data_IF_117694563839
#
_entry.id   IF_117694563839
#
_cell.length_a   1.000
_cell.length_b   1.000
_cell.length_c   1.000
_cell.angle_alpha   90.00
_cell.angle_beta   90.00
_cell.angle_gamma   90.00
#
_symmetry.space_group_name_H-M   'P 1'
#
loop_
_entity.id
_entity.type
_entity.pdbx_description
1 polymer ?
#
# COMPACT_ATOMS: atom_id res chain seq x y z
N UNK A 1 11.22 71.91 64.98
CA UNK A 1 12.46 71.69 63.80
C UNK A 1 12.48 70.05 63.87
N UNK A 2 11.97 69.33 63.41
CA UNK A 2 12.07 67.72 63.81
C UNK A 2 13.16 67.28 62.84
N UNK A 3 14.16 66.79 63.53
CA UNK A 3 15.29 66.08 62.82
C UNK A 3 15.40 65.07 62.18
N UNK A 4 14.70 65.21 61.20
CA UNK A 4 14.55 64.21 60.17
C UNK A 4 15.60 62.84 60.26
N UNK A 5 15.61 61.85 61.00
CA UNK A 5 16.74 61.20 61.00
C UNK A 5 17.82 60.91 59.40
N UNK A 6 18.86 61.68 59.51
CA UNK A 6 19.94 61.46 58.27
C UNK A 6 19.72 60.07 57.50
N UNK A 7 19.46 58.78 58.28
CA UNK A 7 19.61 57.80 57.37
C UNK A 7 18.35 57.57 56.93
N UNK A 8 17.11 57.91 57.57
CA UNK A 8 15.93 58.02 56.75
C UNK A 8 15.60 58.36 55.69
N UNK A 9 16.56 59.71 55.83
CA UNK A 9 16.35 60.82 54.30
C UNK A 9 17.09 59.77 53.09
N UNK A 10 18.53 59.07 53.84
CA UNK A 10 19.11 58.21 52.87
C UNK A 10 18.26 57.22 52.47
N UNK A 11 17.51 56.60 53.12
CA UNK A 11 16.79 55.45 52.72
C UNK A 11 15.77 56.33 51.75
N UNK A 12 15.00 57.16 52.06
CA UNK A 12 14.06 57.87 50.96
C UNK A 12 14.82 57.79 49.70
N UNK A 13 15.86 58.85 49.80
CA UNK A 13 16.28 59.16 48.53
C UNK A 13 17.16 58.04 47.65
N UNK A 14 17.44 57.14 48.14
CA UNK A 14 17.56 55.41 48.27
C UNK A 14 16.73 54.96 47.32
N UNK A 15 15.52 55.02 47.89
CA UNK A 15 14.48 54.15 47.39
C UNK A 15 13.15 55.19 46.30
N UNK A 16 13.66 56.34 46.30
CA UNK A 16 13.55 56.87 45.12
C UNK A 16 14.33 57.61 43.48
N UNK A 17 15.54 56.95 44.14
CA UNK A 17 16.58 56.62 43.16
C UNK A 17 16.09 55.31 42.26
N UNK A 18 15.85 54.59 43.44
CA UNK A 18 15.50 52.97 42.51
C UNK A 18 14.18 52.87 41.90
N UNK A 19 13.21 53.63 42.36
CA UNK A 19 12.02 54.30 41.50
C UNK A 19 11.97 55.04 39.86
N UNK A 20 12.99 55.96 40.09
CA UNK A 20 13.57 56.51 39.10
C UNK A 20 14.55 55.34 38.06
N UNK A 21 15.60 54.50 38.63
CA UNK A 21 16.02 54.01 37.70
C UNK A 21 14.79 52.63 37.04
N UNK A 22 13.88 52.29 37.74
CA UNK A 22 13.41 51.51 37.29
C UNK A 22 11.99 52.33 35.95
N UNK A 23 11.69 53.36 36.51
CA UNK A 23 10.96 54.22 35.44
C UNK A 23 11.90 54.46 34.54
N UNK A 24 13.00 54.14 34.44
CA UNK A 24 13.72 55.03 33.09
C UNK A 24 14.36 53.71 32.69
N UNK A 25 14.58 51.96 33.59
CA UNK A 25 14.28 51.27 32.35
C UNK A 25 13.08 50.65 31.49
N UNK A 26 11.70 51.21 32.23
CA UNK A 26 10.58 50.78 31.93
C UNK A 26 10.10 51.56 30.71
N UNK A 27 11.14 53.06 30.59
CA UNK A 27 10.81 54.04 29.51
C UNK A 27 11.76 53.58 28.39
N UNK A 28 13.11 53.05 28.91
CA UNK A 28 14.63 52.91 27.91
C UNK A 28 13.49 51.40 27.50
N UNK A 29 13.35 50.15 27.82
CA UNK A 29 12.73 49.02 27.12
C UNK A 29 11.12 49.38 26.79
N UNK A 30 10.31 50.34 27.37
CA UNK A 30 9.23 50.93 26.61
C UNK A 30 9.47 51.32 25.46
N UNK A 31 10.67 51.82 24.93
CA UNK A 31 10.87 52.00 23.52
C UNK A 31 11.64 51.08 22.84
N UNK A 32 11.38 49.95 23.18
CA UNK A 32 11.93 48.88 22.82
C UNK A 32 11.16 48.57 21.70
N UNK A 33 10.84 49.72 20.29
CA UNK A 33 11.07 49.13 19.08
C UNK A 33 9.85 48.10 18.82
N UNK A 34 9.07 48.17 19.09
CA UNK A 34 7.71 47.14 18.49
C UNK A 34 7.44 47.80 17.18
N UNK A 35 7.75 47.82 16.01
CA UNK A 35 7.39 47.99 15.29
C UNK A 35 6.98 49.26 14.34
N UNK A 36 8.25 49.86 13.74
CA UNK A 36 7.53 51.02 12.50
C UNK A 36 5.95 50.69 12.10
N UNK A 37 5.18 51.44 12.50
CA UNK A 37 3.99 51.58 12.22
C UNK A 37 3.56 51.34 10.68
N UNK A 38 3.55 49.98 9.75
CA UNK A 38 3.36 49.32 8.94
C UNK A 38 1.79 48.63 9.14
N UNK A 39 0.91 49.25 8.15
CA UNK A 39 -0.79 49.06 8.74
C UNK A 39 -0.97 47.35 9.22
N UNK A 40 -1.21 47.13 10.26
CA UNK A 40 -1.86 45.88 10.85
C UNK A 40 -2.67 45.10 10.27
N UNK A 41 -3.57 45.87 9.69
CA UNK A 41 -4.72 45.40 9.27
C UNK A 41 -4.02 44.58 7.46
N UNK A 42 -3.61 44.75 7.25
CA UNK A 42 -2.74 44.56 5.87
C UNK A 42 -1.62 43.16 6.23
N UNK A 43 -1.19 42.56 7.06
CA UNK A 43 -0.41 41.78 8.08
C UNK A 43 -0.90 41.08 8.19
N UNK A 44 -2.39 40.80 8.41
CA UNK A 44 -3.58 39.74 8.96
C UNK A 44 -3.92 39.32 7.78
N UNK A 45 -4.20 40.27 6.92
CA UNK A 45 -4.57 39.39 5.46
C UNK A 45 -3.78 38.88 4.58
N UNK A 46 -2.86 39.02 4.54
CA UNK A 46 -1.02 38.63 3.83
C UNK A 46 -1.10 37.55 4.60
N UNK A 47 -1.22 37.21 6.29
CA UNK A 47 -0.98 35.88 6.71
C UNK A 47 -2.01 34.89 6.94
N UNK A 48 -3.54 35.27 6.46
CA UNK A 48 -4.86 34.64 6.12
C UNK A 48 -4.38 34.14 4.79
N UNK A 49 -3.98 34.60 3.90
CA UNK A 49 -3.69 34.37 2.48
C UNK A 49 -2.87 33.33 2.51
N UNK A 50 -1.83 33.30 2.67
CA UNK A 50 -0.76 32.62 3.43
C UNK A 50 -0.86 30.98 3.88
N UNK A 51 -1.88 31.40 5.09
CA UNK A 51 -2.70 29.94 5.73
C UNK A 51 -3.37 29.11 4.60
N UNK A 52 -4.20 30.12 3.60
CA UNK A 52 -5.37 29.64 3.00
C UNK A 52 -4.35 28.80 1.70
N UNK A 53 -3.08 29.35 1.30
CA UNK A 53 -2.16 28.86 0.29
C UNK A 53 -1.46 27.92 1.05
N UNK A 54 -0.79 27.58 2.16
CA UNK A 54 -0.63 26.38 2.94
C UNK A 54 -1.47 25.38 2.69
N UNK A 55 -2.93 25.77 3.34
CA UNK A 55 -4.14 24.21 2.94
C UNK A 55 -3.82 23.93 2.08
N UNK A 56 -4.24 24.81 0.57
CA UNK A 56 -4.41 24.44 -0.73
C UNK A 56 -3.19 23.95 -1.15
N UNK A 57 -1.61 23.91 -0.75
CA UNK A 57 -0.43 23.41 -1.51
C UNK A 57 -0.14 22.19 0.03
N UNK A 58 -0.79 22.30 0.98
CA UNK A 58 -0.86 20.58 2.22
C UNK A 58 -1.89 19.53 1.55
N UNK A 59 -3.40 20.29 0.72
CA UNK A 59 -4.55 19.40 0.19
C UNK A 59 -3.83 18.80 -0.78
N UNK A 60 -3.15 19.71 -1.99
CA UNK A 60 -2.69 18.98 -3.12
C UNK A 60 -2.13 17.49 -2.97
N UNK A 61 -0.52 18.20 -2.05
CA UNK A 61 0.24 17.17 -1.89
C UNK A 61 -0.34 15.89 -1.61
N UNK A 62 -1.33 16.07 0.02
CA UNK A 62 -2.20 14.79 0.42
C UNK A 62 -3.03 14.02 -0.66
N UNK A 63 -3.34 14.59 -1.49
CA UNK A 63 -4.13 13.91 -2.49
C UNK A 63 -3.27 13.03 -3.95
N UNK A 64 -1.81 14.16 -3.59
CA UNK A 64 -0.92 13.47 -4.74
C UNK A 64 -0.10 12.19 -4.17
N UNK A 65 -0.08 11.97 -2.72
CA UNK A 65 0.80 10.49 -2.00
C UNK A 65 -0.73 9.98 -1.90
N UNK A 66 -1.88 10.09 -2.01
CA UNK A 66 -2.56 9.11 -1.81
C UNK A 66 -3.04 8.49 -3.00
N UNK A 67 -3.03 9.36 -3.86
CA UNK A 67 -3.00 8.72 -5.60
C UNK A 67 -1.78 7.72 -5.68
N UNK A 68 -0.34 8.26 -5.21
CA UNK A 68 0.90 7.25 -6.06
C UNK A 68 0.42 5.89 -4.48
N UNK A 69 -0.09 5.99 -3.79
CA UNK A 69 -0.04 4.80 -2.72
C UNK A 69 -1.30 4.56 -3.11
N UNK A 70 -1.99 4.65 -4.16
CA UNK A 70 -3.23 4.18 -4.95
C UNK A 70 -3.11 3.35 -5.82
N UNK A 71 -2.29 3.80 -6.70
CA UNK A 71 -1.33 3.29 -7.77
C UNK A 71 -0.89 2.17 -7.20
N UNK A 72 0.08 2.41 -6.38
CA UNK A 72 0.90 1.46 -5.93
C UNK A 72 0.18 -0.03 -5.27
N UNK A 73 -0.71 0.61 -5.01
CA UNK A 73 -1.26 -0.87 -4.17
C UNK A 73 -2.13 -1.64 -5.05
N UNK A 74 -2.51 -0.90 -6.45
CA UNK A 74 -3.02 -1.15 -7.99
C UNK A 74 -2.15 -2.66 -8.18
N UNK A 75 -0.79 -1.93 -8.30
CA UNK A 75 0.45 -2.98 -8.71
C UNK A 75 0.85 -3.69 -7.83
N UNK A 76 1.09 -3.88 -6.74
CA UNK A 76 0.73 -4.79 -5.98
C UNK A 76 -0.30 -6.05 -5.91
N UNK A 77 -1.24 -5.65 -5.99
CA UNK A 77 -3.00 -6.25 -6.07
C UNK A 77 -2.90 -7.06 -7.18
N UNK A 78 -2.16 -6.28 -8.59
CA UNK A 78 -2.24 -7.34 -9.74
C UNK A 78 -1.01 -8.35 -9.66
N UNK A 79 0.36 -7.84 -9.26
CA UNK A 79 1.21 -8.62 -8.46
C UNK A 79 0.89 -10.44 -7.93
N UNK A 80 0.30 -9.76 -7.07
CA UNK A 80 -0.13 -10.74 -6.02
C UNK A 80 -1.04 -11.83 -6.83
N UNK A 81 -2.01 -10.98 -7.45
CA UNK A 81 -3.10 -11.75 -8.47
C UNK A 81 -2.68 -13.02 -9.66
N UNK A 82 -1.49 -12.45 -10.29
CA UNK A 82 -0.52 -12.73 -11.30
C UNK A 82 0.45 -14.03 -10.68
N UNK A 83 0.88 -14.01 -9.22
CA UNK A 83 2.26 -14.54 -8.90
C UNK A 83 1.24 -16.16 -7.80
N UNK A 84 -0.21 -15.49 -8.04
CA UNK A 84 -1.62 -16.65 -7.10
C UNK A 84 -1.79 -17.57 -8.50
N UNK A 85 -2.07 -16.90 -9.80
CA UNK A 85 -2.58 -17.58 -10.74
C UNK A 85 -1.14 -18.61 -11.66
N UNK A 86 0.18 -18.20 -11.37
CA UNK A 86 1.05 -18.89 -11.81
C UNK A 86 1.17 -19.81 -10.75
N UNK A 87 1.37 -20.08 -9.00
CA UNK A 87 1.27 -20.77 -8.55
C UNK A 87 0.23 -22.39 -8.60
N UNK A 88 -1.24 -21.70 -9.02
CA UNK A 88 -2.15 -22.62 -9.16
C UNK A 88 -1.61 -23.61 -10.43
N UNK A 89 -1.19 -22.81 -11.35
CA UNK A 89 -0.93 -23.49 -12.55
C UNK A 89 0.56 -24.28 -12.43
N UNK A 90 1.43 -24.58 -11.45
CA UNK A 90 2.29 -25.16 -11.13
C UNK A 90 1.84 -26.09 -10.43
N UNK A 91 1.27 -25.65 -9.47
CA UNK A 91 0.54 -26.80 -8.67
C UNK A 91 -0.71 -27.61 -9.37
N UNK A 92 -0.97 -27.86 -10.71
CA UNK A 92 -1.58 -28.64 -11.71
C UNK A 92 -0.73 -29.12 -12.07
N UNK A 93 0.34 -28.88 -12.45
CA UNK A 93 1.52 -29.26 -13.78
C UNK A 93 2.19 -30.02 -12.51
N UNK A 94 2.21 -30.20 -11.23
CA UNK A 94 2.82 -31.19 -10.62
C UNK A 94 1.82 -32.32 -10.15
N UNK A 95 0.69 -32.09 -9.90
CA UNK A 95 0.10 -33.08 -10.01
C UNK A 95 -0.28 -34.10 -10.76
N UNK A 96 -0.49 -33.27 -12.56
CA UNK A 96 -0.27 -34.12 -13.80
C UNK A 96 0.91 -34.89 -13.52
N UNK A 97 1.82 -34.19 -13.73
CA UNK A 97 3.75 -34.86 -13.46
C UNK A 97 3.31 -36.26 -12.76
N UNK A 98 2.77 -36.05 -11.25
CA UNK A 98 2.99 -36.80 -10.42
C UNK A 98 1.89 -38.37 -11.03
N UNK A 99 0.97 -37.39 -11.56
CA UNK A 99 -0.17 -39.02 -11.85
C UNK A 99 0.69 -39.76 -13.33
N UNK A 100 1.33 -38.85 -14.31
CA UNK A 100 1.65 -39.01 -15.67
C UNK A 100 3.05 -40.41 -14.62
N UNK A 101 4.00 -39.73 -13.83
CA UNK A 101 4.62 -41.05 -13.31
C UNK A 101 4.42 -42.16 -12.22
N UNK A 102 3.16 -41.77 -11.97
CA UNK A 102 2.54 -43.19 -10.74
C UNK A 102 2.00 -44.14 -12.83
N UNK A 103 1.13 -43.54 -13.62
CA UNK A 103 1.35 -44.27 -14.52
C UNK A 103 2.60 -45.32 -15.63
N UNK A 104 3.23 -44.53 -15.85
CA UNK A 104 4.75 -44.73 -16.16
C UNK A 104 5.28 -45.93 -15.31
N UNK A 105 5.38 -45.88 -13.91
CA UNK A 105 5.56 -46.90 -12.80
C UNK A 105 4.55 -48.12 -13.16
N UNK A 106 3.69 -47.81 -12.81
CA UNK A 106 2.84 -49.00 -13.04
C UNK A 106 2.87 -49.82 -14.27
N UNK A 107 3.13 -48.85 -15.40
CA UNK A 107 3.22 -49.65 -17.00
C UNK A 107 4.66 -50.55 -17.05
N UNK A 108 5.67 -49.75 -16.30
CA UNK A 108 7.00 -50.93 -15.88
C UNK A 108 7.01 -51.75 -15.66
N UNK A 109 6.23 -51.95 -14.16
CA UNK A 109 6.09 -52.88 -13.28
C UNK A 109 5.24 -53.87 -13.93
N UNK A 110 4.17 -53.74 -14.93
CA UNK A 110 3.85 -54.79 -15.66
C UNK A 110 4.38 -55.33 -16.74
N UNK A 111 5.33 -54.65 -17.54
CA UNK A 111 5.95 -54.74 -18.75
C UNK A 111 7.09 -56.15 -17.53
N UNK A 112 7.82 -55.90 -16.51
CA UNK A 112 8.75 -56.69 -15.55
C UNK A 112 8.18 -57.76 -15.35
N UNK A 113 6.56 -57.55 -14.86
CA UNK A 113 5.94 -59.09 -14.84
C UNK A 113 5.95 -59.99 -15.79
N UNK A 114 5.41 -59.46 -17.10
CA UNK A 114 5.42 -59.79 -18.62
C UNK A 114 6.73 -60.72 -18.94
N UNK A 115 8.15 -59.78 -18.62
CA UNK A 115 9.18 -60.11 -19.16
C UNK A 115 9.10 -61.87 -17.89
N UNK A 116 9.12 -61.69 -16.65
CA UNK A 116 9.49 -62.66 -15.92
C UNK A 116 8.87 -63.90 -16.34
N UNK A 117 7.55 -63.82 -16.12
CA UNK A 117 6.91 -64.33 -17.12
C UNK A 117 6.94 -65.31 -18.00
N UNK A 118 7.26 -64.75 -19.04
CA UNK A 118 7.97 -65.25 -20.25
C UNK A 118 9.65 -65.97 -20.39
N UNK A 119 10.01 -64.84 -19.92
CA UNK A 119 11.17 -65.78 -19.52
C UNK A 119 11.20 -66.96 -18.36
N UNK A 120 10.25 -67.56 -17.35
CA UNK A 120 9.78 -68.46 -17.02
C UNK A 120 9.22 -69.74 -17.91
N UNK A 121 8.59 -69.17 -18.42
CA UNK A 121 7.98 -70.09 -19.89
C UNK A 121 8.93 -70.38 -20.82
N UNK A 122 9.77 -69.80 -20.93
CA UNK A 122 10.79 -70.44 -21.93
C UNK A 122 12.09 -70.45 -21.53
N UNK A 123 12.17 -70.89 -20.05
CA UNK A 123 12.95 -71.63 -19.05
C UNK A 123 12.30 -73.53 -19.33
N UNK A 124 10.94 -73.26 -18.79
CA UNK A 124 10.15 -74.37 -18.95
C UNK A 124 10.40 -74.94 -20.47
N UNK A 125 10.53 -74.60 -21.57
CA UNK A 125 9.96 -75.01 -22.80
C UNK A 125 11.51 -75.45 -23.29
N UNK A 126 12.30 -74.82 -22.36
CA UNK A 126 14.21 -75.08 -22.66
C UNK A 126 14.09 -76.74 -21.97
N UNK A 127 13.61 -76.69 -20.84
CA UNK A 127 14.02 -77.87 -19.86
C UNK A 127 13.21 -78.83 -20.55
N UNK A 128 12.19 -79.00 -21.29
CA UNK A 128 11.20 -79.62 -21.87
C UNK A 128 12.16 -80.42 -23.03
N UNK A 129 12.69 -79.36 -23.83
CA UNK A 129 13.09 -80.16 -25.77
C UNK A 129 14.14 -80.53 -24.98
N UNK A 130 15.26 -80.15 -23.58
CA UNK A 130 16.17 -80.95 -22.80
C UNK A 130 15.54 -82.64 -22.79
N UNK A 131 14.76 -82.63 -22.12
CA UNK A 131 14.16 -83.68 -21.71
C UNK A 131 13.84 -85.04 -22.72
N UNK A 132 13.77 -84.33 -23.91
CA UNK A 132 13.29 -85.23 -24.93
C UNK A 132 14.62 -85.28 -26.02
N UNK A 133 15.63 -84.93 -25.74
CA UNK A 133 16.75 -85.15 -26.87
C UNK A 133 17.35 -86.61 -26.31
N UNK A 134 18.14 -87.38 -27.07
CA UNK A 134 19.07 -88.17 -26.77
C UNK A 134 20.30 -88.35 -26.79
N UNK A 135 21.11 -88.57 -26.38
CA UNK A 135 22.18 -88.26 -26.38
C UNK A 135 23.10 -87.73 -27.38
N UNK A 136 23.69 -87.02 -27.61
CA UNK A 136 24.49 -86.47 -28.87
C UNK A 136 25.46 -87.06 -29.38
N UNK A 137 24.83 -87.99 -30.94
CA UNK A 137 26.36 -87.76 -31.72
C UNK A 137 26.64 -87.29 -32.36
N UNK A 138 27.81 -87.33 -32.73
CA UNK A 138 28.32 -86.34 -33.45
C UNK A 138 27.69 -86.09 -35.07
N UNK A 139 26.73 -84.95 -35.55
CA UNK A 139 26.72 -85.28 -36.60
C UNK A 139 26.58 -83.57 -37.06
N UNK A 140 28.22 -83.66 -38.11
CA UNK A 140 28.55 -82.55 -39.25
C UNK A 140 26.90 -82.02 -39.41
N UNK A 141 26.76 -80.82 -38.52
CA UNK A 141 25.61 -79.57 -39.37
C UNK A 141 26.73 -79.17 -40.13
N UNK A 142 26.36 -78.66 -41.58
CA UNK A 142 26.45 -78.35 -42.76
C UNK A 142 25.97 -77.32 -42.32
N UNK A 143 26.80 -76.37 -42.33
CA UNK A 143 26.55 -74.76 -42.07
C UNK A 143 26.01 -74.37 -43.56
N UNK A 144 24.66 -74.36 -43.48
CA UNK A 144 23.58 -73.24 -44.57
C UNK A 144 23.91 -71.88 -43.98
N UNK A 145 25.32 -71.46 -44.38
CA UNK A 145 25.51 -70.21 -44.85
C UNK A 145 24.25 -69.59 -45.28
N UNK A 146 23.51 -68.84 -44.34
CA UNK A 146 22.44 -67.63 -44.44
C UNK A 146 23.28 -66.38 -44.57
N UNK A 147 23.23 -65.26 -45.65
CA UNK A 147 24.34 -64.48 -45.76
C UNK A 147 24.08 -63.51 -44.22
N UNK A 148 25.41 -63.58 -44.08
CA UNK A 148 25.96 -63.08 -42.50
C UNK A 148 25.77 -61.09 -42.62
N UNK A 149 25.15 -60.31 -44.03
CA UNK A 149 24.77 -59.28 -44.16
C UNK A 149 23.30 -58.51 -43.70
N UNK A 150 22.95 -59.61 -43.76
CA UNK A 150 21.06 -58.84 -42.69
C UNK A 150 21.22 -58.77 -41.87
N UNK A 151 21.77 -59.56 -40.72
CA UNK A 151 21.72 -59.79 -39.31
C UNK A 151 22.78 -58.38 -38.84
N UNK A 152 24.13 -58.26 -39.37
CA UNK A 152 24.16 -57.24 -39.36
C UNK A 152 23.69 -55.92 -39.43
N UNK A 153 23.31 -55.21 -40.38
CA UNK A 153 22.36 -54.26 -40.70
C UNK A 153 21.46 -54.31 -39.77
N UNK A 154 20.77 -55.16 -39.22
CA UNK A 154 19.47 -54.98 -38.20
C UNK A 154 19.95 -54.65 -37.00
N UNK A 155 20.89 -55.13 -36.70
CA UNK A 155 21.40 -54.89 -35.33
C UNK A 155 22.40 -53.49 -35.41
N UNK A 156 22.90 -53.27 -36.68
CA UNK A 156 23.62 -51.82 -36.86
C UNK A 156 21.99 -50.65 -36.24
N UNK A 157 21.03 -51.25 -37.73
CA UNK A 157 20.11 -50.24 -37.28
C UNK A 157 19.32 -49.68 -36.12
N UNK A 158 19.29 -50.91 -35.25
CA UNK A 158 18.85 -51.32 -34.11
C UNK A 158 19.73 -50.34 -33.02
N UNK A 159 20.89 -50.70 -33.33
CA UNK A 159 22.11 -49.92 -32.17
C UNK A 159 22.04 -48.23 -32.68
N UNK A 160 21.84 -47.86 -33.99
CA UNK A 160 21.96 -46.74 -34.31
C UNK A 160 20.76 -45.37 -34.10
N UNK A 161 19.11 -46.22 -33.59
CA UNK A 161 18.03 -46.33 -32.72
C UNK A 161 18.49 -45.55 -31.50
N UNK A 162 18.83 -46.54 -30.78
CA UNK A 162 19.05 -46.79 -29.42
C UNK A 162 20.04 -45.45 -29.35
N UNK A 163 21.79 -44.93 -29.79
CA UNK A 163 22.18 -44.48 -29.71
C UNK A 163 21.69 -42.37 -30.23
N UNK A 164 20.54 -42.62 -30.85
CA UNK A 164 19.65 -41.34 -31.18
C UNK A 164 18.46 -41.46 -29.91
N UNK A 165 18.14 -42.09 -29.54
CA UNK A 165 17.16 -41.94 -28.22
C UNK A 165 17.63 -41.54 -26.86
N UNK A 166 19.35 -42.48 -27.03
CA UNK A 166 20.26 -41.98 -25.53
C UNK A 166 20.62 -40.61 -25.73
N UNK A 167 20.84 -39.97 -27.16
CA UNK A 167 21.24 -38.62 -27.61
C UNK A 167 20.06 -37.52 -26.74
N UNK A 168 18.64 -37.97 -27.22
CA UNK A 168 17.61 -37.18 -27.04
C UNK A 168 17.22 -37.14 -25.81
N UNK A 169 17.62 -38.44 -24.69
CA UNK A 169 16.62 -38.04 -23.64
C UNK A 169 18.61 -37.43 -22.57
N UNK A 170 19.42 -37.53 -23.19
CA UNK A 170 20.45 -36.36 -22.67
C UNK A 170 20.37 -35.34 -22.97
N UNK A 171 19.72 -34.44 -24.05
CA UNK A 171 19.35 -33.65 -24.01
C UNK A 171 17.63 -33.05 -23.73
N UNK A 172 17.30 -34.14 -22.89
CA UNK A 172 16.29 -34.06 -22.38
C UNK A 172 16.30 -33.40 -20.78
N UNK A 173 17.64 -34.15 -20.40
CA UNK A 173 18.25 -34.14 -18.76
C UNK A 173 18.62 -32.92 -19.08
N UNK A 174 19.94 -32.53 -20.14
CA UNK A 174 20.08 -30.98 -19.81
C UNK A 174 19.46 -29.81 -19.93
N UNK A 175 18.58 -30.00 -20.73
CA UNK A 175 16.83 -29.11 -20.65
C UNK A 175 16.39 -28.89 -19.29
N UNK A 176 15.90 -30.54 -18.81
CA UNK A 176 15.77 -30.04 -17.25
C UNK A 176 16.57 -29.74 -16.38
N UNK A 177 17.84 -29.97 -16.47
CA UNK A 177 18.67 -29.41 -15.25
C UNK A 177 19.15 -27.89 -15.57
N UNK A 178 18.74 -27.41 -16.53
CA UNK A 178 18.97 -26.21 -16.70
C UNK A 178 17.53 -25.29 -16.30
N UNK A 179 16.65 -25.91 -16.47
CA UNK A 179 15.16 -25.59 -15.82
C UNK A 179 15.11 -25.17 -14.34
N UNK A 180 16.06 -26.36 -13.98
CA UNK A 180 15.67 -27.04 -12.25
C UNK A 180 16.80 -25.40 -11.78
N UNK A 181 17.83 -25.37 -12.51
CA UNK A 181 18.82 -24.46 -11.97
C UNK A 181 18.18 -22.83 -12.27
N UNK A 182 17.59 -22.73 -12.64
CA UNK A 182 16.74 -21.04 -13.01
C UNK A 182 15.46 -21.06 -12.29
N UNK A 183 14.68 -22.61 -11.71
CA UNK A 183 13.72 -22.41 -10.81
C UNK A 183 14.45 -22.19 -9.79
N UNK A 184 15.87 -22.78 -9.25
CA UNK A 184 16.62 -22.91 -7.68
C UNK A 184 16.97 -21.28 -7.45
N UNK A 185 16.87 -20.41 -8.22
CA UNK A 185 17.65 -19.13 -8.60
C UNK A 185 16.64 -17.85 -8.49
N UNK A 186 15.29 -18.59 -9.27
CA UNK A 186 14.27 -17.88 -8.53
C UNK A 186 13.85 -17.98 -6.88
N UNK A 187 14.00 -19.26 -6.50
CA UNK A 187 13.55 -19.60 -5.25
C UNK A 187 14.61 -18.20 -4.18
N UNK A 188 15.65 -18.74 -4.47
CA UNK A 188 16.92 -17.40 -3.71
C UNK A 188 16.52 -16.12 -4.08
N UNK A 189 16.00 -15.88 -5.16
CA UNK A 189 15.91 -14.20 -4.81
C UNK A 189 14.11 -14.01 -4.63
N UNK A 190 13.05 -14.50 -4.43
CA UNK A 190 12.19 -14.36 -3.64
C UNK A 190 11.94 -14.61 -2.37
N UNK A 191 13.26 -15.58 -1.95
CA UNK A 191 13.53 -15.87 -0.66
C UNK A 191 13.89 -13.94 0.41
N UNK A 192 14.90 -13.61 -0.50
CA UNK A 192 15.62 -12.49 -0.32
C UNK A 192 14.46 -11.16 -0.42
N UNK A 193 13.75 -11.06 -1.63
CA UNK A 193 12.36 -10.33 -1.05
C UNK A 193 11.41 -10.78 0.20
N UNK A 194 11.10 -11.92 0.38
CA UNK A 194 10.63 -11.97 1.39
C UNK A 194 11.14 -11.51 2.95
N UNK A 195 12.65 -11.81 2.78
CA UNK A 195 12.98 -11.59 3.91
C UNK A 195 13.47 -9.83 4.44
N UNK A 196 13.43 -9.23 3.15
CA UNK A 196 12.99 -7.55 3.05
C UNK A 196 12.12 -6.95 3.20
N UNK A 197 10.80 -7.55 2.84
CA UNK A 197 9.38 -7.24 3.28
C UNK A 197 9.17 -7.28 4.51
N UNK A 198 9.78 -8.51 5.42
CA UNK A 198 9.47 -8.87 6.18
C UNK A 198 10.49 -7.49 7.79
N UNK A 199 11.40 -7.34 7.04
CA UNK A 199 12.11 -6.32 7.69
C UNK A 199 11.52 -5.10 7.93
N UNK A 200 11.07 -4.59 6.44
CA UNK A 200 10.23 -3.23 6.38
C UNK A 200 8.80 -3.54 6.90
N UNK A 201 8.31 -4.55 7.57
CA UNK A 201 6.90 -4.40 7.92
C UNK A 201 7.17 -4.60 9.50
N UNK A 202 8.38 -4.62 9.82
CA UNK A 202 8.33 -5.20 11.29
C UNK A 202 9.21 -3.35 11.65
N UNK A 203 9.45 -2.43 10.67
CA UNK A 203 10.23 -1.42 10.91
C UNK A 203 8.99 -0.26 10.79
N UNK A 204 8.13 -0.82 9.95
CA UNK A 204 6.62 -0.16 9.77
C UNK A 204 6.09 -0.50 11.16
N UNK A 205 5.72 -1.54 11.80
CA UNK A 205 4.83 -1.45 13.15
C UNK A 205 5.92 -0.81 14.01
N UNK A 206 7.13 -0.81 14.52
CA UNK A 206 7.83 -0.29 15.44
C UNK A 206 7.11 1.25 15.34
N UNK A 207 7.38 1.95 14.01
CA UNK A 207 7.34 3.65 13.92
C UNK A 207 5.64 3.62 14.24
N UNK A 208 4.98 2.63 13.95
CA UNK A 208 2.97 2.86 14.08
C UNK A 208 3.05 2.75 15.51
N UNK A 209 3.49 2.04 16.06
CA UNK A 209 3.55 1.79 18.33
C UNK A 209 4.42 3.18 18.55
N UNK A 210 5.68 3.94 17.74
CA UNK A 210 6.11 5.01 18.44
C UNK A 210 4.59 6.26 18.08
N UNK A 211 4.59 6.42 17.15
CA UNK A 211 3.12 7.63 17.02
C UNK A 211 2.01 7.20 17.58
N UNK A 212 1.53 5.65 17.86
CA UNK A 212 0.42 5.92 18.63
C UNK A 212 0.62 6.06 20.46
N UNK A 213 2.31 6.25 21.13
CA UNK A 213 2.41 6.56 21.94
C UNK A 213 2.29 8.23 21.71
N UNK A 214 3.03 8.33 20.87
CA UNK A 214 2.89 10.21 20.68
C UNK A 214 1.74 10.78 20.91
N UNK A 215 0.49 10.07 20.18
CA UNK A 215 -0.88 10.48 19.95
C UNK A 215 -1.15 10.35 21.64
N UNK A 216 -1.52 9.21 22.17
CA UNK A 216 -1.61 9.26 23.54
C UNK A 216 -1.37 9.98 24.45
N UNK A 217 0.04 10.59 24.08
CA UNK A 217 0.83 11.93 25.47
C UNK A 217 -0.11 13.37 24.78
N UNK A 218 0.04 13.30 23.50
CA UNK A 218 -0.55 14.49 23.05
C UNK A 218 -2.05 14.77 23.45
N UNK A 219 -2.92 13.23 23.76
CA UNK A 219 -4.56 13.76 24.16
C UNK A 219 -4.51 13.82 25.91
N UNK A 220 -3.39 13.17 26.02
CA UNK A 220 -3.09 13.46 27.95
C UNK A 220 -3.05 15.29 27.92
N UNK A 221 -2.65 15.61 27.39
CA UNK A 221 -1.82 17.12 27.69
C UNK A 221 -2.68 17.76 26.92
N UNK A 222 -3.48 17.62 25.99
CA UNK A 222 -4.81 18.19 25.31
C UNK A 222 -5.92 18.09 26.82
N UNK A 223 -5.97 17.52 27.34
CA UNK A 223 -7.21 16.87 28.20
C UNK A 223 -6.19 17.47 29.69
N UNK A 224 -5.17 18.01 30.20
CA UNK A 224 -4.90 18.57 30.96
C UNK A 224 -4.70 20.11 31.12
N UNK A 225 -4.48 20.75 29.69
CA UNK A 225 -4.74 21.74 29.00
C UNK A 225 -6.65 22.20 29.49
N UNK A 226 -7.25 21.04 28.94
CA UNK A 226 -8.98 21.88 29.34
C UNK A 226 -9.13 21.93 30.00
N UNK A 227 -9.15 20.72 31.36
CA UNK A 227 -9.22 21.00 32.92
C UNK A 227 -8.53 22.26 32.92
N UNK A 228 -7.59 22.70 32.99
CA UNK A 228 -7.09 23.88 33.69
C UNK A 228 -7.78 25.30 33.01
N UNK A 229 -7.94 25.13 31.68
CA UNK A 229 -9.17 26.03 31.03
C UNK A 229 -10.45 26.00 31.86
N UNK A 230 -10.84 25.01 32.23
CA UNK A 230 -11.96 24.63 32.90
C UNK A 230 -12.17 25.60 34.44
N UNK A 231 -10.64 25.42 35.02
CA UNK A 231 -10.71 25.80 36.27
C UNK A 231 -10.42 27.30 36.14
N UNK A 232 -10.08 27.92 35.31
CA UNK A 232 -9.63 29.24 34.87
C UNK A 232 -11.09 30.10 34.83
N UNK A 233 -11.91 29.04 33.82
CA UNK A 233 -12.90 29.47 33.70
C UNK A 233 -13.83 29.49 35.15
N UNK A 234 -14.05 28.91 36.32
CA UNK A 234 -14.63 28.84 37.32
C UNK A 234 -14.32 29.46 38.12
N UNK A 235 -12.33 30.12 38.20
CA UNK A 235 -12.49 31.09 38.84
C UNK A 235 -12.68 32.43 38.40
N UNK A 236 -12.81 32.42 37.21
CA UNK A 236 -13.02 33.89 36.82
C UNK A 236 -14.68 34.30 36.63
N UNK A 237 -15.53 33.65 36.49
CA UNK A 237 -16.83 33.47 37.07
C UNK A 237 -17.16 33.65 38.76
N UNK A 238 -16.00 33.17 39.61
CA UNK A 238 -16.16 32.97 40.80
C UNK A 238 -15.78 34.34 41.21
N UNK A 239 -14.73 35.15 41.01
CA UNK A 239 -14.47 36.64 41.23
C UNK A 239 -15.87 37.47 40.31
N UNK A 240 -16.35 37.30 38.83
CA UNK A 240 -17.64 38.00 38.58
C UNK A 240 -18.11 38.48 39.53
N UNK A 241 -19.11 36.89 40.22
CA UNK A 241 -20.21 37.22 41.20
C UNK A 241 -19.74 37.84 42.54
N UNK A 242 -18.15 37.69 42.97
CA UNK A 242 -17.86 38.68 44.03
C UNK A 242 -17.76 40.17 43.93
N UNK A 243 -17.13 40.51 42.33
CA UNK A 243 -16.98 41.99 41.94
C UNK A 243 -18.38 42.55 41.53
N UNK A 244 -19.65 41.52 41.30
CA UNK A 244 -21.15 41.88 41.26
C UNK A 244 -21.32 42.63 42.48
N UNK A 245 -21.03 42.32 43.67
CA UNK A 245 -21.31 42.92 44.87
C UNK A 245 -20.50 44.39 45.05
N UNK A 246 -20.01 44.68 44.77
CA UNK A 246 -19.49 46.34 44.78
C UNK A 246 -20.30 47.06 43.91
N UNK A 247 -20.99 48.20 43.64
CA UNK A 247 -21.58 49.16 43.19
C UNK A 247 -20.87 49.37 42.44
N UNK A 248 -20.54 49.95 41.12
CA UNK A 248 -19.44 50.39 40.29
C UNK A 248 -19.73 52.20 40.08
N UNK A 249 -19.26 52.93 40.95
CA UNK A 249 -19.06 54.10 40.87
C UNK A 249 -18.04 54.47 39.73
N UNK A 250 -17.99 54.72 38.37
CA UNK A 250 -17.34 55.41 37.16
C UNK A 250 -16.98 54.51 36.25
N UNK A 251 -17.27 55.74 35.33
CA UNK A 251 -17.00 55.41 34.37
C UNK A 251 -16.88 54.36 33.08
N UNK A 252 -15.39 53.85 33.41
CA UNK A 252 -14.75 52.65 33.64
C UNK A 252 -15.55 51.85 33.44
N UNK A 253 -16.43 51.39 34.66
CA UNK A 253 -16.95 50.21 34.64
C UNK A 253 -17.87 50.07 33.32
N UNK A 254 -18.32 50.80 32.95
CA UNK A 254 -19.45 50.85 31.61
C UNK A 254 -18.94 49.91 30.37
N UNK A 255 -17.41 50.70 30.32
CA UNK A 255 -16.46 49.75 29.22
C UNK A 255 -16.33 48.80 29.58
N UNK A 256 -16.14 48.02 30.82
CA UNK A 256 -15.80 46.85 31.32
C UNK A 256 -16.48 45.94 31.24
N UNK A 257 -18.33 46.39 31.59
CA UNK A 257 -19.42 45.67 31.25
C UNK A 257 -19.57 45.60 29.86
N UNK A 258 -19.55 46.83 28.84
CA UNK A 258 -20.18 46.35 27.50
C UNK A 258 -18.82 45.59 27.38
N UNK A 259 -17.30 45.12 27.10
CA UNK A 259 -16.47 44.64 27.26
C UNK A 259 -17.21 42.75 27.56
N UNK A 260 -17.42 42.81 28.64
CA UNK A 260 -17.70 41.45 29.00
C UNK A 260 -19.17 41.08 28.69
N UNK A 261 -20.28 41.78 27.72
CA UNK A 261 -20.92 41.05 27.16
C UNK A 261 -20.73 40.85 26.03
N UNK A 262 -19.59 41.83 25.35
CA UNK A 262 -19.29 41.40 24.12
C UNK A 262 -18.25 39.79 24.26
N UNK A 263 -17.48 39.35 24.95
CA UNK A 263 -16.63 38.47 25.40
C UNK A 263 -17.89 37.19 25.40
N UNK A 264 -19.08 37.06 26.03
CA UNK A 264 -20.25 36.52 26.18
C UNK A 264 -20.71 36.04 25.15
N UNK A 265 -20.85 37.04 24.13
CA UNK A 265 -22.02 37.00 22.97
C UNK A 265 -20.70 35.95 21.88
N UNK A 266 -19.48 36.41 22.15
CA UNK A 266 -18.24 35.71 21.16
C UNK A 266 -18.53 34.18 21.58
N UNK A 267 -18.29 33.86 23.07
CA UNK A 267 -18.44 32.67 23.66
C UNK A 267 -19.80 31.70 23.16
N UNK A 268 -20.69 32.20 23.10
CA UNK A 268 -22.03 31.79 22.80
C UNK A 268 -21.86 31.38 21.10
N UNK A 269 -21.61 32.30 20.22
CA UNK A 269 -21.72 32.39 18.90
C UNK A 269 -19.92 30.91 18.78
N UNK A 270 -19.29 31.22 19.62
CA UNK A 270 -17.90 29.68 19.60
C UNK A 270 -18.76 28.46 20.12
N UNK A 271 -19.82 28.55 21.02
CA UNK A 271 -20.15 27.29 21.38
C UNK A 271 -21.44 26.84 20.21
N UNK A 272 -22.11 27.42 19.97
CA UNK A 272 -22.89 27.34 18.57
C UNK A 272 -22.31 26.37 17.60
N UNK A 273 -21.36 27.53 17.06
CA UNK A 273 -20.26 26.82 16.25
C UNK A 273 -20.10 25.62 16.11
N UNK A 274 -19.51 25.34 17.88
CA UNK A 274 -18.71 24.01 17.92
C UNK A 274 -19.99 22.99 17.90
N UNK A 275 -20.99 22.82 17.91
CA UNK A 275 -22.20 22.02 17.84
C UNK A 275 -22.54 22.14 16.83
N UNK A 276 -22.42 22.95 15.86
CA UNK A 276 -22.65 22.69 14.41
C UNK A 276 -21.68 21.79 14.14
N UNK A 277 -20.20 21.72 14.76
CA UNK A 277 -19.52 20.89 13.78
C UNK A 277 -19.05 19.65 14.44
N UNK A 278 -19.34 19.46 14.93
CA UNK A 278 -19.97 18.57 16.11
C UNK A 278 -20.81 17.42 15.15
N UNK A 279 -22.14 18.03 14.84
CA UNK A 279 -22.79 17.37 14.00
C UNK A 279 -22.55 17.07 12.87
N UNK A 280 -22.08 18.02 11.88
CA UNK A 280 -21.35 17.69 10.84
C UNK A 280 -20.21 16.63 11.21
N UNK A 281 -19.63 16.23 11.93
CA UNK A 281 -18.59 15.59 12.33
C UNK A 281 -19.30 14.18 12.07
N UNK A 282 -20.23 14.40 13.02
CA UNK A 282 -21.32 13.04 13.28
C UNK A 282 -22.14 12.54 11.98
N UNK A 283 -22.29 13.55 10.78
CA UNK A 283 -22.64 13.17 9.62
C UNK A 283 -21.78 12.62 8.68
N UNK A 284 -20.58 13.19 8.77
CA UNK A 284 -19.73 12.64 7.95
C UNK A 284 -19.30 11.08 8.21
N UNK A 285 -19.54 11.13 9.58
CA UNK A 285 -18.59 9.68 10.18
C UNK A 285 -19.87 8.33 9.62
N UNK A 286 -21.71 9.50 9.77
CA UNK A 286 -22.48 7.97 9.38
C UNK A 286 -22.19 7.89 7.86
N UNK A 287 -22.06 9.34 7.25
CA UNK A 287 -21.62 8.82 5.47
C UNK A 287 -20.59 7.86 5.03
N UNK A 288 -19.33 8.12 5.89
CA UNK A 288 -18.28 7.23 5.59
C UNK A 288 -18.66 5.86 6.38
N UNK A 289 -19.57 5.48 7.74
CA UNK A 289 -19.93 4.19 7.21
C UNK A 289 -20.90 3.71 6.64
N UNK A 290 -21.66 4.10 6.05
CA UNK A 290 -22.88 3.84 4.95
C UNK A 290 -22.02 3.50 3.85
N UNK A 291 -21.39 4.21 3.14
CA UNK A 291 -20.39 4.07 1.87
C UNK A 291 -19.39 2.94 2.05
N UNK A 292 -18.56 2.68 3.01
CA UNK A 292 -18.07 1.70 3.54
C UNK A 292 -18.71 0.23 3.69
N UNK A 293 -19.95 0.07 4.27
CA UNK A 293 -21.01 -0.85 4.21
C UNK A 293 -21.70 -1.27 2.55
N UNK A 294 -21.70 0.03 1.91
CA UNK A 294 -21.99 -0.10 0.39
C UNK A 294 -20.78 -0.81 -0.80
N UNK A 295 -19.42 -0.87 0.07
CA UNK A 295 -18.42 -0.84 -1.04
C UNK A 295 -18.39 -2.43 -0.39
N UNK A 296 -18.36 -2.61 0.85
CA UNK A 296 -18.50 -4.02 1.49
C UNK A 296 -19.63 -5.01 0.48
N UNK A 297 -20.70 -4.28 0.37
CA UNK A 297 -21.68 -5.02 -0.06
C UNK A 297 -21.56 -5.14 -1.39
N UNK A 298 -20.93 -4.18 -2.43
CA UNK A 298 -20.43 -4.57 -3.95
C UNK A 298 -19.27 -5.31 -3.61
N UNK A 299 -18.65 -5.66 -3.12
CA UNK A 299 -17.42 -6.85 -3.59
C UNK A 299 -17.87 -8.07 -2.96
N UNK A 300 -18.76 -7.98 -1.54
CA UNK A 300 -20.12 -9.18 -1.58
C UNK A 300 -20.55 -9.77 -2.99
N UNK A 301 -21.20 -8.46 -3.58
CA UNK A 301 -22.09 -9.21 -4.82
C UNK A 301 -20.90 -9.49 -6.15
N UNK A 302 -19.64 -8.77 -6.04
CA UNK A 302 -18.83 -9.18 -7.50
C UNK A 302 -18.65 -11.04 -7.30
N UNK A 303 -18.07 -10.88 -5.82
CA UNK A 303 -17.66 -12.39 -5.68
C UNK A 303 -18.43 -13.19 -5.88
N UNK A 304 -19.81 -13.06 -5.64
CA UNK A 304 -20.92 -13.61 -5.85
C UNK A 304 -21.33 -14.05 -7.18
N UNK A 305 -21.15 -12.62 -8.06
CA UNK A 305 -21.04 -13.14 -9.40
C UNK A 305 -20.22 -13.66 -10.04
N UNK A 306 -18.73 -13.55 -9.78
CA UNK A 306 -17.72 -13.99 -9.80
C UNK A 306 -17.83 -15.71 -9.67
N UNK A 307 -18.43 -16.18 -8.64
CA UNK A 307 -18.52 -17.51 -8.56
C UNK A 307 -19.87 -18.18 -9.68
N UNK A 308 -20.88 -17.45 -9.16
CA UNK A 308 -21.95 -17.76 -10.48
C UNK A 308 -21.23 -17.72 -12.02
N UNK A 309 -21.40 -17.29 -12.74
CA UNK A 309 -20.88 -16.93 -13.79
C UNK A 309 -19.10 -17.72 -14.45
N UNK A 310 -18.44 -18.02 -13.27
CA UNK A 310 -17.59 -18.64 -13.57
C UNK A 310 -16.76 -17.72 -14.65
N UNK A 311 -15.07 -18.26 -14.36
CA UNK A 311 -13.80 -17.30 -15.04
C UNK A 311 -13.75 -16.87 -16.26
N UNK A 312 -14.64 -18.01 -16.90
CA UNK A 312 -14.66 -17.92 -18.25
C UNK A 312 -15.80 -16.61 -18.99
N UNK A 313 -16.99 -16.54 -18.39
CA UNK A 313 -18.02 -15.63 -18.33
C UNK A 313 -17.60 -14.42 -17.91
N UNK A 314 -17.01 -14.29 -16.98
CA UNK A 314 -16.11 -13.22 -16.66
C UNK A 314 -15.29 -12.78 -17.85
N UNK A 315 -14.39 -13.38 -18.12
CA UNK A 315 -13.42 -13.30 -19.03
C UNK A 315 -14.15 -12.65 -20.45
N UNK A 316 -15.02 -13.23 -20.77
CA UNK A 316 -15.44 -12.94 -22.43
C UNK A 316 -16.63 -11.81 -21.96
N UNK A 317 -17.00 -11.56 -20.94
CA UNK A 317 -17.90 -9.99 -20.91
C UNK A 317 -16.91 -8.61 -20.60
N UNK A 318 -15.82 -9.01 -19.66
CA UNK A 318 -14.24 -8.40 -19.67
C UNK A 318 -14.00 -7.81 -21.11
N UNK A 319 -14.00 -9.30 -22.52
CA UNK A 319 -13.46 -8.63 -23.52
C UNK A 319 -13.99 -8.16 -24.34
N UNK A 320 -15.50 -8.15 -24.24
CA UNK A 320 -16.58 -7.86 -24.70
C UNK A 320 -16.54 -5.91 -24.09
N UNK A 321 -16.44 -6.12 -22.98
CA UNK A 321 -16.51 -4.49 -22.56
C UNK A 321 -14.76 -3.44 -22.48
N UNK A 322 -14.46 -4.48 -23.08
CA UNK A 322 -13.00 -3.91 -23.39
C UNK A 322 -13.13 -3.57 -24.61
N UNK A 323 -13.71 -4.21 -25.64
CA UNK A 323 -13.78 -4.08 -27.35
C UNK A 323 -14.64 -2.47 -27.42
N UNK A 324 -15.68 -2.67 -26.66
CA UNK A 324 -16.67 -1.36 -26.38
C UNK A 324 -16.19 0.01 -26.19
N UNK A 325 -14.98 -0.05 -25.16
CA UNK A 325 -14.14 0.75 -24.91
C UNK A 325 -13.27 1.40 -25.35
N UNK A 326 -12.64 0.42 -26.39
CA UNK A 326 -11.68 0.90 -27.49
C UNK A 326 -12.41 1.24 -28.77
N UNK A 327 -14.03 0.81 -28.71
CA UNK A 327 -14.51 2.05 -29.53
C UNK A 327 -14.69 3.10 -29.28
N UNK A 328 -15.36 3.28 -28.05
CA UNK A 328 -15.89 4.31 -27.84
C UNK A 328 -14.17 5.29 -27.65
N UNK A 329 -13.12 4.66 -27.60
CA UNK A 329 -11.81 6.05 -27.39
C UNK A 329 -12.00 6.58 -29.24
N UNK A 330 -12.08 4.99 -29.97
CA UNK A 330 -11.30 5.48 -31.27
C UNK A 330 -12.89 6.58 -31.93
N UNK A 331 -13.64 6.61 -31.48
CA UNK A 331 -15.15 7.62 -31.83
C UNK A 331 -14.39 8.82 -30.89
N UNK A 332 -14.03 8.83 -29.76
CA UNK A 332 -13.58 10.04 -29.12
C UNK A 332 -12.63 10.68 -29.94
N UNK A 333 -11.59 9.75 -30.46
CA UNK A 333 -10.39 10.64 -30.97
C UNK A 333 -10.86 11.05 -32.78
N UNK A 334 -11.85 10.20 -33.58
CA UNK A 334 -12.66 10.88 -34.58
C UNK A 334 -13.51 12.05 -34.28
N UNK A 335 -14.08 12.25 -33.48
CA UNK A 335 -14.36 13.13 -32.81
C UNK A 335 -13.50 14.71 -32.77
N UNK A 336 -12.57 14.11 -31.70
CA UNK A 336 -11.19 15.24 -31.88
C UNK A 336 -10.98 15.81 -32.85
N UNK A 337 -10.46 14.54 -33.96
CA UNK A 337 -9.94 15.15 -35.13
C UNK A 337 -10.62 15.96 -36.08
N UNK A 338 -12.18 15.79 -36.19
CA UNK A 338 -13.17 16.70 -36.20
C UNK A 338 -12.98 17.88 -35.85
N UNK A 339 -13.15 18.00 -34.68
CA UNK A 339 -13.15 19.79 -34.40
C UNK A 339 -11.63 20.47 -34.23
N UNK A 340 -10.68 19.91 -34.45
CA UNK A 340 -9.37 20.19 -34.00
C UNK A 340 -8.91 20.29 -35.52
N UNK A 341 -9.73 19.96 -36.35
CA UNK A 341 -8.61 19.84 -37.76
C UNK A 341 -9.52 21.57 -38.39
N UNK A 342 -10.76 22.42 -38.19
CA UNK A 342 -10.94 23.54 -38.65
C UNK A 342 -10.51 24.41 -37.74
N UNK A 343 -9.60 24.62 -36.49
CA UNK A 343 -8.56 25.66 -36.04
C UNK A 343 -7.77 25.86 -36.28
N UNK A 344 -7.08 25.09 -37.62
CA UNK A 344 -6.27 25.41 -37.84
C UNK A 344 -5.69 26.50 -39.04
N UNK A 345 -6.93 27.20 -39.45
CA UNK A 345 -6.78 28.10 -41.03
C UNK A 345 -7.42 29.44 -40.65
N UNK A 346 -7.41 30.21 -39.24
CA UNK A 346 -7.22 31.25 -38.86
C UNK A 346 -5.77 31.90 -38.17
N UNK A 347 -4.97 32.39 -39.32
CA UNK A 347 -4.09 33.01 -38.71
C UNK A 347 -4.60 34.64 -38.56
N UNK A 348 -4.41 34.65 -37.15
CA UNK A 348 -4.86 36.04 -36.81
C UNK A 348 -3.53 37.12 -37.23
N UNK A 349 -3.17 37.88 -38.55
CA UNK A 349 -2.74 38.66 -38.96
C UNK A 349 -2.95 40.08 -38.10
N UNK A 350 -2.29 40.76 -37.05
CA UNK A 350 -2.46 41.55 -36.24
C UNK A 350 -1.56 43.21 -37.12
N UNK A 351 -2.31 44.27 -37.36
CA UNK A 351 -1.40 44.97 -38.09
C UNK A 351 -0.73 45.89 -37.22
N UNK A 352 0.43 45.83 -36.94
CA UNK A 352 1.80 46.85 -36.51
C UNK A 352 0.99 48.30 -36.15
N UNK A 353 0.70 48.80 -35.21
CA UNK A 353 0.77 50.11 -34.13
C UNK A 353 1.55 50.29 -32.81
#
# INVERSE_FOLDING_TARGET
>A
MMILDKTSEKLRSKHVRTLELLQKTLDENGTLHLGQGLPRSNRSSDLEDEIDRLKDEHGRTLVGVEEAARVKLAEQTQAVEALTSANSKLKNDLLTLDAALRDARDTLRHERLAWKDERTQLEAAIAEATKTQPPASPSRIEQQQLPPEQDNIEEEKIRLQLEAELEQSRQAVASAESTRQALEAQVVTLRGDLKQAVNAASSQRTEITALQTQLTAAQVQEKALSDQLKTMRGRTRSLEIKTSGERPSSTTNAKLLLQQKTLLAKLQDLETRHAELEAEHHALQDRAARLQQQFLNEVAQRKADAAESGIFAIHVELKRENFQLRTQVEELKALQKQFLTPAKKKSMSFPAL
#
